data_IF_996898853662
#
_entry.id   IF_996898853662
#
_cell.length_a   1.000
_cell.length_b   1.000
_cell.length_c   1.000
_cell.angle_alpha   90.00
_cell.angle_beta   90.00
_cell.angle_gamma   90.00
#
_symmetry.space_group_name_H-M   'P 1'
#
loop_
_entity.id
_entity.type
_entity.pdbx_description
1 polymer ?
#
# COMPACT_ATOMS: atom_id res chain seq x y z
N UNK A 1 26.24 -20.26 2.01
CA UNK A 1 25.08 -20.41 1.17
C UNK A 1 25.02 -19.11 0.65
N UNK A 2 25.05 -18.75 -0.47
CA UNK A 2 25.67 -17.05 -1.19
C UNK A 2 24.58 -16.72 -1.39
N UNK A 3 24.40 -15.54 -1.33
CA UNK A 3 23.25 -14.56 -1.89
C UNK A 3 23.07 -14.82 -3.16
N UNK A 4 24.26 -15.04 -4.36
CA UNK A 4 23.65 -15.50 -5.78
C UNK A 4 23.22 -17.12 -6.24
N UNK A 5 22.85 -18.15 -5.06
CA UNK A 5 22.26 -19.05 -5.06
C UNK A 5 21.16 -18.39 -4.70
N UNK A 6 20.60 -17.91 -3.90
CA UNK A 6 19.34 -17.91 -3.30
C UNK A 6 18.79 -16.86 -4.38
N UNK A 7 19.12 -15.93 -4.86
CA UNK A 7 18.58 -15.13 -6.29
C UNK A 7 18.38 -16.05 -7.66
N UNK A 8 19.24 -16.64 -7.95
CA UNK A 8 18.87 -18.25 -8.88
C UNK A 8 18.02 -18.89 -8.34
N UNK A 9 17.75 -19.55 -7.30
CA UNK A 9 16.53 -20.27 -7.31
C UNK A 9 15.10 -19.29 -7.14
N UNK A 10 15.30 -18.45 -6.35
CA UNK A 10 14.08 -17.62 -6.49
C UNK A 10 13.54 -16.98 -7.65
N UNK A 11 14.83 -17.03 -8.74
CA UNK A 11 14.08 -16.62 -10.16
C UNK A 11 13.56 -18.21 -11.11
N UNK A 12 14.16 -19.17 -10.53
CA UNK A 12 13.39 -20.45 -10.77
C UNK A 12 12.19 -20.27 -10.62
N UNK A 13 11.62 -19.96 -9.30
CA UNK A 13 10.14 -20.26 -8.98
C UNK A 13 9.63 -18.14 -9.61
N UNK A 14 9.17 -18.90 -10.67
CA UNK A 14 7.81 -17.97 -11.30
C UNK A 14 6.68 -17.20 -10.54
N UNK A 15 6.42 -17.69 -9.53
CA UNK A 15 5.44 -17.42 -9.01
C UNK A 15 6.14 -16.13 -7.54
N UNK A 16 7.52 -16.69 -7.19
CA UNK A 16 8.77 -15.82 -6.48
C UNK A 16 8.58 -14.62 -6.99
N UNK A 17 8.81 -14.67 -8.12
CA UNK A 17 8.82 -13.70 -9.08
C UNK A 17 7.94 -12.36 -9.36
N UNK A 18 6.63 -13.23 -9.12
CA UNK A 18 5.14 -12.43 -9.80
C UNK A 18 5.43 -11.94 -8.20
N UNK A 19 5.41 -12.47 -7.25
CA UNK A 19 5.04 -11.92 -6.03
C UNK A 19 5.78 -11.05 -5.82
N UNK A 20 7.02 -10.94 -5.76
CA UNK A 20 7.97 -9.62 -5.39
C UNK A 20 7.66 -8.14 -6.60
N UNK A 21 7.59 -9.00 -7.82
CA UNK A 21 6.86 -7.60 -8.28
C UNK A 21 5.67 -6.62 -8.14
N UNK A 22 4.78 -8.14 -7.76
CA UNK A 22 3.30 -7.30 -7.02
C UNK A 22 3.49 -6.65 -5.61
N UNK A 23 4.68 -6.83 -4.64
CA UNK A 23 4.66 -6.33 -3.69
C UNK A 23 5.56 -5.05 -3.96
N UNK A 24 6.26 -5.14 -4.90
CA UNK A 24 7.30 -3.55 -5.17
C UNK A 24 6.28 -2.74 -5.90
N UNK A 25 5.29 -3.41 -6.69
CA UNK A 25 3.96 -1.99 -7.33
C UNK A 25 4.08 -1.26 -6.49
N UNK A 26 3.18 -2.41 -5.03
CA UNK A 26 2.13 -2.04 -3.93
C UNK A 26 2.69 -0.78 -3.10
N UNK A 27 4.10 -1.17 -2.60
CA UNK A 27 5.12 -0.11 -2.02
C UNK A 27 4.67 0.77 -2.87
N UNK A 28 5.17 1.11 -4.35
CA UNK A 28 5.30 2.22 -5.42
C UNK A 28 4.04 3.03 -4.83
N UNK A 29 2.78 2.63 -5.52
CA UNK A 29 1.18 3.30 -5.05
C UNK A 29 1.17 3.64 -4.09
N UNK A 30 1.85 3.07 -3.11
CA UNK A 30 1.78 3.48 -1.38
C UNK A 30 2.50 4.69 -1.18
N UNK A 31 3.50 4.86 -1.52
CA UNK A 31 4.94 5.79 -1.61
C UNK A 31 4.00 7.04 -2.24
N UNK A 32 3.63 6.91 -3.80
CA UNK A 32 2.95 8.01 -4.33
C UNK A 32 1.37 7.74 -4.20
N UNK A 33 0.73 7.82 -3.07
CA UNK A 33 -0.70 7.76 -2.58
C UNK A 33 -0.41 9.23 -3.22
N UNK A 34 0.14 10.52 -2.56
CA UNK A 34 -0.14 11.59 -2.47
C UNK A 34 -0.36 12.37 -3.96
N UNK A 35 -0.23 11.41 -5.10
CA UNK A 35 -0.33 11.80 -6.52
C UNK A 35 -0.72 11.06 -7.21
N UNK A 36 -1.27 10.17 -7.12
CA UNK A 36 -1.96 8.52 -7.45
C UNK A 36 -3.53 8.50 -6.82
N UNK A 37 -3.89 9.17 -6.07
CA UNK A 37 -5.18 9.08 -5.50
C UNK A 37 -5.95 10.25 -6.18
N UNK A 38 -7.30 9.61 -5.83
CA UNK A 38 -8.16 10.74 -7.11
C UNK A 38 -8.65 11.54 -6.31
N UNK A 39 -8.80 11.64 -4.94
CA UNK A 39 -9.31 12.42 -4.35
C UNK A 39 -8.62 12.62 -2.78
N UNK A 40 -8.71 13.40 -1.65
CA UNK A 40 -7.90 13.70 -0.21
C UNK A 40 -8.52 12.06 0.16
N UNK A 41 -8.21 11.52 1.03
CA UNK A 41 -8.38 10.54 1.84
C UNK A 41 -9.48 10.74 3.13
N UNK A 42 -9.76 11.90 3.31
CA UNK A 42 -10.40 12.37 4.49
C UNK A 42 -11.33 13.08 4.14
N UNK A 43 -11.77 13.48 2.50
CA UNK A 43 -12.72 14.18 2.00
C UNK A 43 -13.92 13.51 1.75
N UNK A 44 -15.20 14.14 2.49
CA UNK A 44 -16.17 13.25 2.88
C UNK A 44 -17.20 13.95 1.47
N UNK A 45 -18.06 12.93 1.01
CA UNK A 45 -19.23 13.44 -0.31
C UNK A 45 -20.26 12.68 0.27
N UNK A 46 -21.39 13.55 1.08
CA UNK A 46 -22.60 12.88 1.69
C UNK A 46 -23.78 12.63 0.78
N UNK A 47 -23.56 13.07 -0.77
CA UNK A 47 -24.65 12.71 -1.29
C UNK A 47 -24.33 11.30 -2.24
N UNK A 48 -23.23 10.62 -1.81
CA UNK A 48 -22.82 9.45 -2.31
C UNK A 48 -21.96 8.27 -1.21
N UNK A 49 -23.12 8.32 -0.22
CA UNK A 49 -22.59 7.37 1.39
C UNK A 49 -23.17 6.16 0.76
N UNK A 50 -21.82 4.94 0.66
CA UNK A 50 -22.33 3.48 0.90
C UNK A 50 -22.54 3.53 -1.10
N UNK A 51 -21.82 4.24 -1.76
CA UNK A 51 -22.12 4.24 -2.99
C UNK A 51 -21.06 2.82 -3.65
N UNK A 52 -21.54 2.13 -4.21
CA UNK A 52 -21.22 1.48 -5.00
C UNK A 52 -19.77 1.94 -6.19
N UNK A 53 -19.03 0.72 -6.92
CA UNK A 53 -17.65 1.39 -7.56
C UNK A 53 -18.04 1.80 -8.99
N UNK A 54 -18.01 3.23 -9.25
CA UNK A 54 -18.27 4.26 -10.51
C UNK A 54 -17.17 4.46 -10.99
N UNK A 55 -17.10 5.41 -12.13
CA UNK A 55 -15.93 5.66 -12.79
C UNK A 55 -15.31 7.23 -11.91
N UNK A 56 -16.29 7.73 -11.08
CA UNK A 56 -15.98 8.66 -10.31
C UNK A 56 -15.19 8.26 -8.98
N UNK A 57 -15.66 6.96 -8.35
CA UNK A 57 -14.91 6.76 -7.34
C UNK A 57 -15.41 5.10 -7.76
N UNK A 58 -14.09 4.29 -8.14
CA UNK A 58 -13.58 3.46 -8.97
C UNK A 58 -13.63 2.36 -7.75
N UNK A 59 -13.86 2.11 -6.21
CA UNK A 59 -14.11 0.97 -5.60
C UNK A 59 -15.40 1.46 -4.83
N UNK A 60 -16.12 2.66 -5.23
CA UNK A 60 -16.72 3.31 -4.24
C UNK A 60 -16.35 3.73 -3.05
N UNK A 61 -17.55 4.71 -2.18
CA UNK A 61 -17.25 5.20 -1.34
C UNK A 61 -17.66 4.46 0.39
N UNK A 62 -16.80 4.93 1.68
CA UNK A 62 -17.46 4.23 2.57
C UNK A 62 -18.69 5.36 3.40
N UNK A 63 -19.08 4.78 4.52
CA UNK A 63 -19.85 5.12 5.41
C UNK A 63 -20.05 6.61 5.80
N UNK A 64 -19.13 7.22 5.43
CA UNK A 64 -19.14 8.43 5.20
C UNK A 64 -18.83 9.28 4.21
N UNK A 65 -18.86 8.25 2.64
CA UNK A 65 -19.30 8.97 1.62
C UNK A 65 -17.47 9.06 1.18
N UNK A 66 -16.47 8.89 1.59
CA UNK A 66 -15.01 8.67 1.17
C UNK A 66 -15.01 8.05 0.43
N UNK A 67 -13.54 7.89 -0.56
CA UNK A 67 -13.20 7.48 -1.61
C UNK A 67 -12.67 6.31 -0.92
N UNK A 68 -12.77 4.75 -1.71
CA UNK A 68 -12.46 3.77 -0.74
C UNK A 68 -10.89 3.52 -1.76
N UNK A 69 -10.80 3.85 -2.80
CA UNK A 69 -9.22 3.59 -2.96
C UNK A 69 -8.36 4.38 -3.09
N UNK A 70 -8.53 5.86 -2.52
CA UNK A 70 -7.71 6.94 -2.13
C UNK A 70 -7.37 6.11 -0.45
N UNK A 71 -8.40 5.86 -0.21
CA UNK A 71 -8.41 5.74 1.24
C UNK A 71 -7.48 3.90 1.29
N UNK A 72 -7.42 3.35 0.92
CA UNK A 72 -6.77 2.11 0.52
C UNK A 72 -5.48 2.43 0.41
N UNK A 73 -4.93 3.50 -0.54
CA UNK A 73 -4.23 4.12 -0.84
C UNK A 73 -2.85 4.81 -0.11
N UNK A 74 -3.66 5.35 0.98
CA UNK A 74 -3.01 6.43 1.65
C UNK A 74 -2.72 5.68 3.43
N UNK A 75 -3.87 4.56 3.27
CA UNK A 75 -4.01 3.36 4.22
C UNK A 75 -2.30 2.67 4.22
N UNK A 76 -2.37 2.06 3.35
CA UNK A 76 -0.98 0.97 2.91
C UNK A 76 0.29 2.31 3.04
N UNK A 77 0.01 3.65 2.35
CA UNK A 77 0.88 4.55 3.59
C UNK A 77 1.59 4.57 4.41
N UNK A 78 0.43 4.61 5.21
CA UNK A 78 0.01 4.54 6.45
C UNK A 78 1.13 3.42 7.42
N UNK A 79 0.27 2.40 6.80
CA UNK A 79 1.09 1.10 7.00
C UNK A 79 2.69 0.93 6.87
N UNK A 80 2.87 1.19 5.99
CA UNK A 80 4.55 1.13 5.89
C UNK A 80 5.70 2.10 6.70
N UNK A 81 4.66 3.59 6.42
CA UNK A 81 5.91 4.08 7.69
C UNK A 81 5.64 3.87 9.36
N UNK A 82 4.42 3.13 9.44
CA UNK A 82 4.09 2.46 11.16
C UNK A 82 5.69 1.57 11.28
N UNK A 83 5.62 0.49 10.05
CA UNK A 83 6.30 -0.67 9.87
C UNK A 83 8.15 -0.06 10.46
N UNK A 84 7.85 0.88 9.48
CA UNK A 84 9.94 1.77 9.28
C UNK A 84 9.95 2.52 10.77
N UNK A 85 9.06 2.80 11.24
CA UNK A 85 8.82 3.37 12.80
C UNK A 85 9.44 2.37 13.85
N UNK A 86 8.55 1.19 13.95
CA UNK A 86 8.49 0.45 14.64
C UNK A 86 10.42 -0.51 14.46
N UNK A 87 10.43 -0.48 13.13
CA UNK A 87 12.06 -1.21 13.06
C UNK A 87 12.75 -0.38 13.36
N UNK A 88 12.72 0.63 12.91
CA UNK A 88 13.83 2.13 13.67
C UNK A 88 14.36 1.69 15.22
N UNK A 89 12.63 2.00 16.02
CA UNK A 89 12.93 1.86 17.76
C UNK A 89 13.50 0.55 17.77
N UNK A 90 12.51 -0.63 17.73
CA UNK A 90 13.13 -1.74 17.65
C UNK A 90 14.80 -2.06 17.54
N UNK A 91 15.68 -1.62 16.38
CA UNK A 91 16.73 -1.69 15.96
C UNK A 91 17.96 -0.50 17.58
N UNK A 92 17.24 0.48 17.66
CA UNK A 92 17.89 1.22 18.30
C UNK A 92 17.87 0.57 19.97
N UNK A 93 17.14 0.15 20.36
CA UNK A 93 16.56 -0.33 21.38
C UNK A 93 17.93 -2.17 21.70
N UNK A 94 17.93 -2.75 20.42
CA UNK A 94 18.67 -4.04 20.14
C UNK A 94 20.75 -3.27 20.51
N UNK A 95 20.88 -2.04 20.75
CA UNK A 95 21.95 -1.33 20.40
C UNK A 95 22.84 -1.51 21.76
N UNK A 96 21.86 -1.41 22.27
CA UNK A 96 21.94 -0.83 23.99
C UNK A 96 21.62 -2.23 24.96
#
# INVERSE_FOLDING_TARGET
MTGKEMLRRFMRQRAAFISGIFVVLLIVVALFAPWLAPYPPDLPNYDRVMAGPSLDHWLGTDELGRDVLSRLMYGAQAAIQAALIAIIILSSSASL
#
